data_IF_533256512305
#
_entry.id   IF_533256512305
#
_cell.length_a   1.000
_cell.length_b   1.000
_cell.length_c   1.000
_cell.angle_alpha   90.00
_cell.angle_beta   90.00
_cell.angle_gamma   90.00
#
_symmetry.space_group_name_H-M   'P 1'
#
loop_
_entity.id
_entity.type
_entity.pdbx_description
1 polymer ?
#
# COMPACT_ATOMS: atom_id res chain seq x y z
N UNK A 1 8.74 -1.01 15.90
CA UNK A 1 7.57 -1.48 16.63
C UNK A 1 6.29 -0.79 16.04
N UNK A 2 5.36 -1.71 15.82
CA UNK A 2 4.51 -1.60 15.52
C UNK A 2 2.94 -0.15 16.01
N UNK A 3 3.04 1.20 15.66
CA UNK A 3 2.14 2.08 16.54
C UNK A 3 0.74 1.64 15.77
N UNK A 4 0.11 1.32 16.87
CA UNK A 4 -1.23 1.27 16.81
C UNK A 4 -2.35 2.07 16.97
N UNK A 5 -3.10 3.24 15.56
CA UNK A 5 -4.10 4.29 15.52
C UNK A 5 -4.89 3.88 15.49
N UNK A 6 -5.79 4.58 16.47
CA UNK A 6 -7.31 4.10 16.75
C UNK A 6 -7.96 5.34 15.38
N UNK A 7 -8.19 4.81 14.23
CA UNK A 7 -9.04 5.52 13.54
C UNK A 7 -10.54 5.19 13.20
N UNK A 8 -11.28 6.35 13.42
CA UNK A 8 -12.99 5.58 12.86
C UNK A 8 -12.85 5.01 11.82
N UNK A 9 -13.33 3.65 11.30
CA UNK A 9 -13.72 2.57 10.33
C UNK A 9 -13.61 3.44 9.19
N UNK A 10 -14.50 4.08 9.07
CA UNK A 10 -14.89 5.21 7.74
C UNK A 10 -13.22 5.55 7.19
N UNK A 11 -12.72 6.75 7.99
CA UNK A 11 -11.41 7.24 7.62
C UNK A 11 -10.14 6.03 7.19
N UNK A 12 -10.46 5.01 8.03
CA UNK A 12 -9.51 3.74 7.23
C UNK A 12 -10.06 3.22 6.15
N UNK A 13 -11.36 3.22 5.28
CA UNK A 13 -11.56 2.73 4.77
C UNK A 13 -11.87 4.24 3.53
N UNK A 14 -11.50 5.47 3.34
CA UNK A 14 -11.22 6.63 2.85
C UNK A 14 -9.72 6.65 2.59
N UNK A 15 -9.21 5.76 3.58
CA UNK A 15 -7.32 5.84 3.20
C UNK A 15 -7.22 4.89 2.34
N UNK A 16 -7.66 3.79 2.45
CA UNK A 16 -7.26 2.24 1.68
C UNK A 16 -8.63 2.90 0.37
N UNK A 17 -9.45 3.27 0.29
CA UNK A 17 -10.13 3.48 -1.08
C UNK A 17 -9.68 4.83 -1.67
N UNK A 18 -8.40 5.77 -1.36
CA UNK A 18 -7.48 7.00 -1.82
C UNK A 18 -6.53 5.92 -2.36
N UNK A 19 -6.04 5.06 -1.35
CA UNK A 19 -4.45 4.50 -2.16
C UNK A 19 -4.67 3.72 -3.06
N UNK A 20 -6.14 2.67 -3.31
CA UNK A 20 -6.67 1.81 -4.21
C UNK A 20 -6.89 2.98 -5.87
N UNK A 21 -7.08 3.86 -5.50
CA UNK A 21 -7.34 4.66 -6.82
C UNK A 21 -6.02 5.44 -7.56
N UNK A 22 -4.73 5.57 -6.41
CA UNK A 22 -3.52 6.03 -6.68
C UNK A 22 -3.02 5.05 -7.37
N UNK A 23 -3.26 3.92 -7.11
CA UNK A 23 -2.54 2.31 -7.25
C UNK A 23 -3.29 1.90 -8.75
N UNK A 24 -4.44 2.28 -9.04
CA UNK A 24 -5.10 2.27 -10.34
C UNK A 24 -4.09 3.27 -11.29
N UNK A 25 -3.70 4.03 -10.87
CA UNK A 25 -3.32 5.12 -12.31
C UNK A 25 -2.17 4.18 -12.51
N UNK A 26 -1.09 3.78 -11.37
CA UNK A 26 0.05 3.55 -11.45
C UNK A 26 0.55 1.95 -11.79
N UNK A 27 -0.68 0.89 -12.37
CA UNK A 27 -0.83 -0.13 -13.21
C UNK A 27 -1.66 0.28 -14.00
N UNK A 28 -2.37 1.03 -14.62
CA UNK A 28 -2.02 1.40 -15.82
C UNK A 28 -1.16 2.06 -16.52
N UNK A 29 -0.54 2.58 -16.08
CA UNK A 29 0.99 3.17 -16.82
C UNK A 29 2.12 1.98 -16.66
N UNK A 30 2.21 1.20 -15.82
CA UNK A 30 2.89 -0.08 -15.79
C UNK A 30 2.82 -1.01 -17.02
N UNK A 31 1.10 -1.02 -17.65
CA UNK A 31 0.81 -2.00 -18.28
C UNK A 31 1.09 -1.69 -19.82
N UNK A 32 0.94 -0.22 -19.48
CA UNK A 32 1.37 0.70 -21.22
C UNK A 32 3.20 0.79 -21.40
N UNK A 33 3.84 -0.03 -20.73
CA UNK A 33 4.99 -0.13 -20.70
C UNK A 33 5.56 -1.86 -20.15
N UNK A 34 4.77 -2.63 -20.81
CA UNK A 34 5.01 -4.13 -21.02
C UNK A 34 5.97 -4.32 -22.45
N UNK A 35 7.08 -4.96 -21.92
CA UNK A 35 6.89 -5.87 -21.24
C UNK A 35 8.17 -5.23 -20.25
N UNK A 36 8.87 -4.63 -20.40
CA UNK A 36 9.66 -3.64 -19.36
C UNK A 36 9.18 -3.55 -17.92
N UNK A 37 7.78 -2.98 -17.33
CA UNK A 37 7.64 -3.05 -16.14
C UNK A 37 7.15 -3.83 -15.64
N UNK A 38 7.18 -5.12 -16.32
CA UNK A 38 6.37 -6.80 -15.33
C UNK A 38 6.63 -7.11 -14.18
N UNK A 39 7.87 -6.87 -13.84
CA UNK A 39 7.91 -6.78 -12.20
C UNK A 39 7.33 -6.32 -11.62
N UNK A 40 7.39 -4.41 -11.74
CA UNK A 40 6.55 -3.75 -10.88
C UNK A 40 5.58 -3.67 -11.14
N UNK A 41 4.78 -4.24 -12.04
CA UNK A 41 3.03 -4.41 -12.36
C UNK A 41 2.42 -5.44 -11.42
N UNK A 42 3.60 -6.76 -11.23
CA UNK A 42 3.43 -7.98 -10.47
C UNK A 42 3.27 -7.12 -9.02
N UNK A 43 4.35 -6.35 -8.52
CA UNK A 43 4.03 -5.84 -7.10
C UNK A 43 2.93 -4.42 -7.09
N UNK A 44 2.67 -3.95 -7.39
CA UNK A 44 1.54 -3.12 -7.91
C UNK A 44 0.45 -4.13 -8.01
N UNK A 45 0.05 -5.15 -8.59
CA UNK A 45 -1.08 -5.80 -8.34
C UNK A 45 -1.36 -6.16 -6.67
N UNK A 46 0.03 -6.91 -6.50
CA UNK A 46 -0.37 -7.38 -5.12
C UNK A 46 -0.11 -6.31 -4.02
N UNK A 47 0.22 -5.27 -4.12
CA UNK A 47 -0.77 -4.23 -3.12
C UNK A 47 -2.00 -3.89 -3.41
N UNK A 48 -2.54 -4.02 -4.51
CA UNK A 48 -4.14 -3.64 -4.98
C UNK A 48 -5.14 -4.81 -4.07
N UNK A 49 -4.33 -5.83 -4.19
CA UNK A 49 -5.20 -7.37 -3.54
C UNK A 49 -5.23 -7.29 -1.71
N UNK A 50 -4.19 -6.68 -1.46
CA UNK A 50 -3.81 -6.50 -0.03
C UNK A 50 -4.99 -5.35 0.36
N UNK A 51 -4.52 -4.31 -0.03
CA UNK A 51 -5.47 -2.88 -0.29
C UNK A 51 -7.02 -3.70 -0.16
N UNK A 52 -7.21 -4.17 -0.95
CA UNK A 52 -8.93 -5.15 -1.03
C UNK A 52 -9.06 -5.93 -0.27
N UNK A 53 -8.43 -7.01 0.55
CA UNK A 53 -8.07 -7.55 1.74
C UNK A 53 -8.37 -6.71 2.97
N UNK A 54 -7.49 -5.94 2.90
CA UNK A 54 -7.81 -5.21 4.48
C UNK A 54 -9.40 -4.08 4.41
N UNK A 55 -9.50 -3.82 3.02
CA UNK A 55 -11.41 -2.92 3.26
C UNK A 55 -12.06 -3.74 3.69
N UNK A 56 -11.84 -4.80 3.11
CA UNK A 56 -12.75 -6.57 3.58
C UNK A 56 -12.78 -6.46 5.01
N UNK A 57 -11.93 -6.66 5.47
CA UNK A 57 -11.55 -6.67 6.66
C UNK A 57 -12.42 -6.09 7.81
N UNK A 58 -12.03 -4.50 6.90
CA UNK A 58 -12.15 -3.59 8.42
C UNK A 58 -14.10 -3.13 7.88
N UNK A 59 -14.85 -3.32 6.94
CA UNK A 59 -16.21 -3.50 6.82
C UNK A 59 -16.62 -4.70 7.54
N UNK A 60 -15.69 -5.70 7.69
CA UNK A 60 -15.94 -6.65 8.77
C UNK A 60 -15.63 -6.87 9.93
N UNK A 61 -15.74 -5.57 10.91
CA UNK A 61 -15.36 -5.27 12.22
C UNK A 61 -13.88 -4.95 12.44
N UNK A 62 -12.82 -4.50 11.52
CA UNK A 62 -11.56 -3.95 11.97
C UNK A 62 -11.47 -2.89 12.34
N UNK A 63 -11.09 -2.34 13.73
CA UNK A 63 -11.22 -1.24 14.13
C UNK A 63 -9.79 -0.19 13.83
N UNK A 64 -8.84 -1.27 13.66
CA UNK A 64 -7.18 -0.51 13.88
C UNK A 64 -6.79 -0.50 12.43
N UNK A 65 -5.62 0.10 12.28
CA UNK A 65 -4.94 0.71 11.13
C UNK A 65 -3.51 -0.18 11.69
N UNK A 66 -2.54 -0.83 11.28
CA UNK A 66 -1.55 -1.00 11.53
C UNK A 66 -0.39 -0.94 10.44
N UNK A 67 -0.06 0.40 11.14
CA UNK A 67 1.32 0.86 10.29
C UNK A 67 2.85 0.21 10.65
N UNK A 68 2.99 -0.59 9.78
CA UNK A 68 4.86 -0.91 10.32
C UNK A 68 5.96 0.63 9.51
N UNK A 69 5.85 1.11 10.30
CA UNK A 69 7.24 1.59 10.18
C UNK A 69 7.93 1.12 9.51
N UNK A 70 8.50 1.03 7.99
CA UNK A 70 9.77 0.70 7.21
C UNK A 70 10.88 1.62 7.86
N UNK A 71 11.64 1.09 8.60
CA UNK A 71 12.74 1.76 8.96
C UNK A 71 13.61 2.21 7.81
N UNK A 72 13.60 3.32 7.45
CA UNK A 72 14.42 3.96 6.50
C UNK A 72 15.54 4.21 7.19
N UNK A 73 16.71 2.79 7.30
CA UNK A 73 17.91 3.07 7.33
C UNK A 73 18.88 3.58 5.90
N UNK A 74 18.58 4.34 5.94
CA UNK A 74 19.44 5.67 5.04
C UNK A 74 20.73 6.42 6.10
N UNK A 75 21.60 5.39 5.82
CA UNK A 75 22.91 5.40 6.32
C UNK A 75 23.82 5.22 5.68
N UNK A 76 24.01 5.81 4.09
CA UNK A 76 24.91 6.38 3.39
C UNK A 76 26.16 5.43 3.47
N UNK A 77 26.39 3.93 2.38
CA UNK A 77 27.70 3.98 1.92
C UNK A 77 28.13 5.41 1.24
N UNK A 78 29.18 5.66 1.98
CA UNK A 78 29.75 7.16 1.12
C UNK A 78 31.32 6.82 1.31
N UNK A 79 31.95 5.75 0.84
CA UNK A 79 33.54 6.09 0.26
C UNK A 79 34.63 6.61 0.86
N UNK A 80 35.33 5.93 1.38
CA UNK A 80 37.13 5.61 0.78
C UNK A 80 37.41 4.44 1.88
#
# INVERSE_FOLDING_TARGET
MSNLIKLPSVDIINAIDYRMECLKGKVASAIEKLPEKGEELQALVAEMIEAGKARRAIKRHATYLVIEEVAEAQHTGAAK
#
